data_IF_791925608192
#
_entry.id   IF_791925608192
#
_cell.length_a   1.000
_cell.length_b   1.000
_cell.length_c   1.000
_cell.angle_alpha   90.00
_cell.angle_beta   90.00
_cell.angle_gamma   90.00
#
_symmetry.space_group_name_H-M   'P 1'
#
loop_
_entity.id
_entity.type
_entity.pdbx_description
1 polymer ?
#
# COMPACT_ATOMS: atom_id res chain seq x y z
N UNK A 1 -11.73 20.18 7.49
CA UNK A 1 -11.10 19.50 8.86
C UNK A 1 -10.29 20.95 9.52
N UNK A 2 -10.64 20.66 10.74
CA UNK A 2 -9.82 22.09 11.37
C UNK A 2 -8.68 21.85 12.04
N UNK A 3 -8.09 23.14 11.72
CA UNK A 3 -6.55 22.93 11.82
C UNK A 3 -6.30 22.89 13.11
N UNK A 4 -7.10 22.64 14.72
CA UNK A 4 -7.10 22.69 16.64
C UNK A 4 -6.50 21.29 16.32
N UNK A 5 -7.19 20.65 15.03
CA UNK A 5 -7.46 18.60 15.37
C UNK A 5 -6.11 18.35 14.84
N UNK A 6 -4.90 19.06 13.82
CA UNK A 6 -4.03 18.44 13.46
C UNK A 6 -2.61 19.26 13.78
N UNK A 7 -2.63 19.91 14.97
CA UNK A 7 -1.46 20.20 15.72
C UNK A 7 -0.87 19.68 15.79
N UNK A 8 -0.97 17.94 15.95
CA UNK A 8 0.24 17.45 16.01
C UNK A 8 0.72 16.29 15.13
N UNK A 9 0.07 16.82 14.13
CA UNK A 9 0.35 16.32 12.74
C UNK A 9 0.99 16.77 11.79
N UNK A 10 2.34 16.33 11.38
CA UNK A 10 2.56 16.95 9.77
C UNK A 10 2.21 16.16 8.71
N UNK A 11 2.30 17.26 7.80
CA UNK A 11 1.77 16.61 6.66
C UNK A 11 2.39 17.08 5.25
N UNK A 12 2.75 16.47 4.34
CA UNK A 12 3.68 16.08 2.72
C UNK A 12 3.04 15.44 1.99
N UNK A 13 2.52 15.97 0.78
CA UNK A 13 2.18 15.18 -0.27
C UNK A 13 3.15 14.63 -0.84
N UNK A 14 3.08 12.91 -1.62
CA UNK A 14 3.98 12.23 -1.53
C UNK A 14 4.23 12.16 -2.99
N UNK A 15 5.54 12.30 -3.97
CA UNK A 15 5.04 13.03 -5.44
C UNK A 15 5.99 11.55 -5.79
N UNK A 16 7.09 11.29 -5.34
CA UNK A 16 7.31 9.91 -5.88
C UNK A 16 7.10 8.60 -5.94
N UNK A 17 5.87 8.36 -5.34
CA UNK A 17 4.90 7.13 -5.12
C UNK A 17 3.52 7.03 -5.93
N UNK A 18 3.47 5.96 -6.22
CA UNK A 18 1.78 5.72 -6.81
C UNK A 18 1.19 4.73 -6.59
N UNK A 19 -0.02 4.68 -6.27
CA UNK A 19 -0.83 3.60 -6.02
C UNK A 19 -1.38 3.08 -7.44
N UNK A 20 -1.04 1.51 -7.08
CA UNK A 20 -1.90 0.65 -8.39
C UNK A 20 -2.49 -0.53 -7.90
N UNK A 21 -3.61 -0.67 -8.63
CA UNK A 21 -4.65 -1.25 -8.39
C UNK A 21 -4.82 -2.22 -9.43
N UNK A 22 -5.00 -3.26 -8.89
CA UNK A 22 -5.06 -4.94 -9.68
C UNK A 22 -6.15 -5.22 -9.07
N UNK A 23 -7.25 -5.19 -9.66
CA UNK A 23 -8.93 -5.68 -10.04
C UNK A 23 -9.51 -7.04 -10.39
N UNK A 24 -10.26 -7.67 -10.02
CA UNK A 24 -11.07 -9.13 -11.20
C UNK A 24 -11.03 -10.33 -9.87
N UNK A 25 -11.56 -10.99 -11.34
CA UNK A 25 -11.79 -12.50 -9.67
C UNK A 25 -10.43 -13.01 -9.70
N UNK A 26 -9.59 -12.90 -10.68
CA UNK A 26 -8.41 -13.52 -10.27
C UNK A 26 -6.97 -12.90 -10.12
N UNK A 27 -7.49 -11.91 -9.42
CA UNK A 27 -6.47 -11.03 -8.68
C UNK A 27 -5.66 -11.34 -7.59
N UNK A 28 -6.29 -12.32 -7.02
CA UNK A 28 -5.77 -12.69 -5.56
C UNK A 28 -4.71 -14.35 -6.89
N UNK A 29 -5.01 -14.74 -7.49
CA UNK A 29 -4.37 -16.01 -7.74
C UNK A 29 -3.27 -15.61 -8.39
N UNK A 30 -3.57 -14.49 -9.61
CA UNK A 30 -2.43 -13.79 -10.20
C UNK A 30 -1.45 -13.33 -9.33
N UNK A 31 -1.86 -12.66 -8.16
CA UNK A 31 -0.98 -11.80 -7.45
C UNK A 31 -0.33 -12.64 -6.86
N UNK A 32 -0.72 -13.90 -6.42
CA UNK A 32 0.01 -15.08 -5.59
C UNK A 32 1.12 -15.73 -6.42
N UNK A 33 1.09 -15.93 -7.45
CA UNK A 33 2.28 -16.04 -8.30
C UNK A 33 3.14 -15.32 -9.00
N UNK A 34 3.00 -13.96 -9.06
CA UNK A 34 4.11 -13.40 -8.92
C UNK A 34 4.70 -12.43 -8.33
N UNK A 35 3.99 -12.37 -6.74
CA UNK A 35 4.87 -11.73 -5.66
C UNK A 35 5.12 -12.92 -4.66
N UNK A 36 6.28 -12.30 -3.68
CA UNK A 36 7.30 -13.17 -3.11
C UNK A 36 6.00 -13.14 -1.58
N UNK A 37 5.38 -12.19 -1.49
CA UNK A 37 3.94 -12.19 0.31
C UNK A 37 2.91 -12.96 -0.33
N UNK A 38 2.65 -13.63 0.77
CA UNK A 38 1.26 -14.79 0.48
C UNK A 38 -0.21 -13.89 0.80
N UNK A 39 -0.56 -13.50 -0.30
CA UNK A 39 -1.61 -12.68 -0.39
C UNK A 39 -2.95 -13.41 -0.13
N UNK A 40 -3.46 -14.78 -0.30
CA UNK A 40 -3.89 -15.15 -0.10
C UNK A 40 -4.61 -15.10 1.60
N UNK A 41 -3.40 -15.23 2.37
CA UNK A 41 -3.54 -14.85 3.97
C UNK A 41 -4.11 -13.68 4.44
N UNK A 42 -4.38 -12.60 3.85
CA UNK A 42 -4.19 -11.19 4.48
C UNK A 42 -5.61 -10.82 4.08
N UNK A 43 -5.73 -10.28 5.09
CA UNK A 43 -7.08 -10.22 5.82
C UNK A 43 -7.60 -8.69 5.18
N UNK A 44 -8.87 -8.05 5.56
CA UNK A 44 -9.24 -7.04 4.62
C UNK A 44 -8.30 -5.60 5.39
N UNK A 45 -7.94 -6.22 6.73
CA UNK A 45 -7.23 -5.20 7.50
C UNK A 45 -5.39 -4.85 7.45
N UNK A 46 -4.89 -6.29 6.77
CA UNK A 46 -4.00 -6.20 6.33
C UNK A 46 -2.89 -5.05 5.36
N UNK A 47 -1.89 -5.13 6.10
CA UNK A 47 -0.83 -4.15 4.66
C UNK A 47 0.91 -5.42 5.44
N UNK A 48 1.22 -5.16 3.69
CA UNK A 48 2.39 -6.24 4.12
C UNK A 48 3.17 -5.26 2.77
N UNK A 49 4.50 -5.67 3.02
CA UNK A 49 5.64 -5.46 2.32
C UNK A 49 5.96 -6.83 1.18
N UNK A 50 5.49 -6.48 -0.17
CA UNK A 50 5.97 -7.46 -1.03
C UNK A 50 6.75 -7.52 -2.06
N UNK A 51 7.71 -8.20 -2.63
CA UNK A 51 8.42 -7.81 -4.12
C UNK A 51 8.08 -8.90 -5.21
N UNK A 52 8.11 -8.33 -5.97
CA UNK A 52 8.42 -9.04 -7.11
C UNK A 52 9.24 -9.15 -7.70
N UNK A 53 9.82 -10.43 -8.17
CA UNK A 53 11.18 -10.60 -8.47
C UNK A 53 11.15 -11.21 -9.92
N UNK A 54 11.88 -10.59 -10.92
CA UNK A 54 12.40 -10.91 -12.34
C UNK A 54 12.40 -12.62 -12.47
N UNK A 55 12.84 -13.29 -13.49
CA UNK A 55 12.94 -14.95 -13.94
C UNK A 55 14.92 -14.74 -13.58
N UNK A 56 15.13 -13.83 -13.20
CA UNK A 56 16.72 -14.46 -12.74
C UNK A 56 16.58 -14.10 -11.05
N UNK A 57 15.91 -13.96 -10.20
CA UNK A 57 15.48 -14.48 -9.22
C UNK A 57 15.80 -12.89 -8.55
N UNK A 58 16.16 -12.08 -8.85
CA UNK A 58 16.37 -10.28 -8.48
C UNK A 58 15.12 -9.50 -8.40
N UNK A 59 15.44 -8.73 -6.96
CA UNK A 59 13.88 -7.76 -6.71
C UNK A 59 13.73 -7.22 -7.92
N UNK A 60 12.73 -7.04 -8.63
CA UNK A 60 12.56 -6.00 -9.58
C UNK A 60 11.39 -4.45 -9.13
N UNK A 61 10.40 -5.23 -8.15
CA UNK A 61 9.96 -4.41 -7.56
C UNK A 61 9.72 -4.43 -6.09
N UNK A 62 9.55 -3.25 -5.28
CA UNK A 62 9.16 -3.60 -3.87
C UNK A 62 8.18 -2.44 -3.94
N UNK A 63 6.78 -3.16 -3.12
CA UNK A 63 5.52 -2.09 -2.88
C UNK A 63 5.03 -2.66 -1.40
N UNK A 64 4.09 -1.62 -0.60
CA UNK A 64 3.46 -2.24 -0.31
C UNK A 64 1.82 -2.51 -0.53
N UNK A 65 1.18 -3.74 -0.29
CA UNK A 65 0.12 -4.63 -0.26
C UNK A 65 -1.15 -4.45 0.31
N UNK A 66 -2.35 -3.81 0.34
CA UNK A 66 -3.41 -3.93 0.64
C UNK A 66 -4.63 -4.49 0.12
N UNK A 67 -5.52 -5.30 0.92
CA UNK A 67 -6.89 -5.51 0.37
C UNK A 67 -7.74 -3.85 -0.22
N UNK A 68 -8.28 -4.00 -1.74
CA UNK A 68 -9.13 -3.05 -1.87
C UNK A 68 -10.35 -4.05 -2.13
N UNK A 69 -11.90 -3.52 -2.43
CA UNK A 69 -12.82 -3.85 -3.21
C UNK A 69 -12.10 -4.62 -4.24
N UNK A 70 -12.73 -5.84 -5.01
CA UNK A 70 -12.51 -6.74 -6.14
C UNK A 70 -11.07 -7.05 -6.16
N UNK A 71 -10.08 -6.30 -5.17
CA UNK A 71 -8.61 -7.03 -5.21
C UNK A 71 -7.96 -6.47 -4.29
N UNK A 72 -6.43 -5.62 -5.11
CA UNK A 72 -5.22 -5.61 -4.12
C UNK A 72 -5.05 -3.90 -4.75
N UNK A 73 -4.65 -3.19 -3.36
CA UNK A 73 -3.82 -2.14 -4.36
C UNK A 73 -2.29 -2.12 -3.72
N UNK A 74 -1.18 -1.74 -4.42
CA UNK A 74 -0.29 -1.48 -4.15
C UNK A 74 0.52 0.04 -4.63
N UNK A 75 1.23 0.17 -3.02
CA UNK A 75 2.26 1.66 -3.00
C UNK A 75 3.61 0.89 -3.51
N UNK A 76 3.97 1.81 -4.64
CA UNK A 76 5.41 1.68 -5.20
C UNK A 76 5.78 3.17 -5.75
N UNK A 77 7.30 2.75 -5.98
CA UNK A 77 7.70 4.30 -6.20
C UNK A 77 7.53 4.70 -8.03
N UNK A 78 6.98 5.70 -8.16
CA UNK A 78 6.68 6.22 -9.31
C UNK A 78 7.52 5.69 -10.55
N UNK A 79 8.69 5.55 -10.01
CA UNK A 79 10.08 6.04 -11.03
C UNK A 79 9.82 4.63 -11.74
N UNK A 80 9.45 3.52 -10.81
CA UNK A 80 9.67 1.66 -11.74
C UNK A 80 7.85 1.39 -11.44
N UNK A 81 6.76 2.42 -11.40
CA UNK A 81 5.27 2.32 -11.84
C UNK A 81 4.78 1.08 -13.22
N UNK A 82 5.35 2.01 -14.03
CA UNK A 82 4.90 2.04 -15.44
C UNK A 82 5.80 0.59 -16.19
N UNK A 83 6.71 0.22 -15.46
CA UNK A 83 7.81 -0.85 -16.27
C UNK A 83 7.07 -1.90 -15.24
N UNK A 84 6.74 -1.77 -14.11
CA UNK A 84 6.30 -3.20 -13.23
C UNK A 84 4.88 -3.31 -13.46
N UNK A 85 3.34 -2.48 -13.99
CA UNK A 85 2.43 -2.69 -14.76
C UNK A 85 2.97 -3.35 -15.97
N UNK A 86 3.45 -2.91 -16.89
CA UNK A 86 3.69 -3.56 -18.56
C UNK A 86 4.24 -4.82 -17.82
N UNK A 87 5.11 -5.03 -16.73
CA UNK A 87 5.77 -6.37 -16.75
C UNK A 87 4.51 -7.59 -16.47
N UNK A 88 3.79 -7.00 -15.52
CA UNK A 88 2.69 -7.97 -14.80
C UNK A 88 1.47 -8.12 -15.71
N UNK A 89 1.39 -7.01 -16.33
CA UNK A 89 0.33 -7.16 -17.81
C UNK A 89 0.52 -8.26 -18.74
N UNK A 90 2.06 -8.68 -18.99
CA UNK A 90 2.48 -9.55 -19.73
C UNK A 90 2.19 -10.73 -19.33
N UNK A 91 1.59 -11.14 -18.30
CA UNK A 91 1.21 -12.26 -17.34
C UNK A 91 -0.42 -12.55 -17.37
N UNK A 92 -0.59 -11.44 -17.45
CA UNK A 92 -2.21 -11.89 -17.35
C UNK A 92 -2.72 -12.74 -17.71
N UNK A 93 -2.57 -12.66 -19.41
CA UNK A 93 -2.94 -13.71 -20.53
C UNK A 93 -4.57 -14.01 -20.60
N UNK A 94 -5.35 -15.15 -19.89
CA UNK A 94 -6.83 -15.15 -19.97
C UNK A 94 -7.43 -14.80 -18.58
N UNK A 95 -6.86 -14.73 -17.79
CA UNK A 95 -6.77 -14.43 -16.08
C UNK A 95 -7.79 -13.22 -16.08
N UNK A 96 -8.51 -12.76 -15.48
CA UNK A 96 -9.50 -11.89 -15.28
C UNK A 96 -8.92 -11.15 -14.32
N UNK A 97 -8.38 -10.32 -14.55
CA UNK A 97 -7.52 -9.26 -14.15
C UNK A 97 -7.19 -7.78 -14.98
N UNK A 98 -7.61 -6.73 -14.32
CA UNK A 98 -7.29 -5.44 -14.93
C UNK A 98 -5.74 -4.83 -13.89
N UNK A 99 -5.32 -3.82 -14.15
CA UNK A 99 -4.02 -3.37 -13.74
C UNK A 99 -4.06 -2.04 -13.99
N UNK A 100 -3.96 -0.21 -13.03
CA UNK A 100 -4.32 0.57 -13.39
C UNK A 100 -3.34 0.93 -12.20
N UNK A 101 -2.72 2.19 -12.87
CA UNK A 101 -2.46 3.52 -12.01
C UNK A 101 -2.97 4.21 -11.43
N UNK A 102 -3.44 4.37 -10.24
CA UNK A 102 -4.68 5.23 -10.11
C UNK A 102 -4.08 6.76 -9.97
N UNK A 103 -4.87 8.13 -10.33
CA UNK A 103 -4.04 9.27 -10.26
C UNK A 103 -4.15 9.88 -9.09
N UNK A 104 -4.77 9.32 -7.97
CA UNK A 104 -5.42 9.68 -6.53
C UNK A 104 -3.86 10.57 -6.04
N UNK A 105 -3.96 11.75 -5.47
CA UNK A 105 -2.87 11.93 -4.81
C UNK A 105 -2.56 11.15 -3.26
N UNK A 106 -0.93 10.99 -2.94
CA UNK A 106 -0.44 10.25 -1.69
C UNK A 106 -0.03 11.37 -1.01
N UNK A 107 -1.04 11.33 0.18
CA UNK A 107 -0.04 12.34 1.65
C UNK A 107 0.62 11.42 2.54
N UNK A 108 1.35 11.56 2.70
CA UNK A 108 2.23 11.40 4.12
C UNK A 108 1.85 11.59 5.49
N UNK A 109 1.67 11.58 6.33
CA UNK A 109 1.19 12.21 7.93
C UNK A 109 2.06 11.54 8.72
N UNK A 110 2.65 12.03 9.58
CA UNK A 110 3.19 11.77 10.86
C UNK A 110 2.82 12.49 12.46
N UNK A 111 3.06 12.06 13.20
CA UNK A 111 2.83 12.77 14.36
C UNK A 111 3.59 12.75 15.37
N UNK A 112 3.78 13.18 16.10
CA UNK A 112 5.01 13.18 17.40
C UNK A 112 4.41 12.85 18.59
N UNK A 113 2.70 12.92 18.97
CA UNK A 113 2.37 12.89 19.74
C UNK A 113 1.59 11.39 19.85
N UNK A 114 2.12 10.52 20.87
CA UNK A 114 2.12 9.15 20.73
C UNK A 114 0.23 9.15 21.42
N UNK A 115 -0.25 10.13 21.30
CA UNK A 115 -2.09 9.65 22.07
C UNK A 115 -2.65 10.21 20.68
N UNK A 116 -2.18 10.66 19.59
CA UNK A 116 -2.79 11.19 18.44
C UNK A 116 -3.08 10.23 17.85
N UNK A 117 -3.26 8.87 17.99
CA UNK A 117 -3.52 7.80 17.37
C UNK A 117 -4.63 7.18 18.00
N UNK A 118 -4.96 7.34 19.68
CA UNK A 118 -5.53 7.11 20.66
C UNK A 118 -7.35 7.72 20.22
N UNK A 119 -7.44 9.04 19.42
CA UNK A 119 -8.61 9.95 19.07
C UNK A 119 -10.01 8.73 18.47
N UNK A 120 -10.79 8.50 18.28
CA UNK A 120 -11.51 8.08 17.92
C UNK A 120 -11.60 8.46 16.28
N UNK A 121 -10.89 7.79 15.59
CA UNK A 121 -11.23 8.01 13.91
C UNK A 121 -11.02 6.89 13.41
N UNK A 122 -12.09 6.67 12.90
CA UNK A 122 -12.21 5.26 12.70
C UNK A 122 -11.40 5.19 10.98
N UNK A 123 -11.09 6.13 10.51
CA UNK A 123 -10.03 5.99 9.62
C UNK A 123 -8.60 5.58 9.88
N UNK A 124 -7.91 5.78 11.02
CA UNK A 124 -6.91 5.54 11.46
C UNK A 124 -6.89 4.45 12.03
N UNK A 125 -6.05 3.22 11.55
CA UNK A 125 -5.44 1.77 12.03
C UNK A 125 -4.38 2.09 13.09
N UNK A 126 -4.56 1.68 14.30
CA UNK A 126 -3.92 1.07 15.49
C UNK A 126 -2.83 0.77 15.65
N UNK A 127 -2.74 -0.34 14.62
CA UNK A 127 -1.67 -0.98 14.75
C UNK A 127 -0.82 -0.60 13.61
N UNK A 128 0.95 -0.88 13.74
CA UNK A 128 1.76 -1.35 12.84
C UNK A 128 0.99 -1.91 11.46
N UNK A 129 1.65 -1.90 10.22
CA UNK A 129 1.08 -2.13 8.78
C UNK A 129 -0.43 -2.84 9.00
N UNK A 130 -1.30 -2.14 9.35
CA UNK A 130 -2.91 -2.62 9.46
C UNK A 130 -3.37 -1.12 8.54
N UNK A 131 -4.18 -1.49 7.80
CA UNK A 131 -5.06 -0.36 7.19
C UNK A 131 -6.67 -0.16 6.78
N UNK A 132 -6.90 0.66 7.08
CA UNK A 132 -8.48 0.90 6.90
C UNK A 132 -8.64 1.34 5.00
N UNK A 133 -9.72 0.65 5.07
CA UNK A 133 -9.98 0.75 3.55
C UNK A 133 -11.31 0.81 3.34
N UNK A 134 -11.52 2.93 3.20
CA UNK A 134 -13.05 3.37 2.56
C UNK A 134 -13.20 3.24 0.79
N UNK A 135 -14.46 3.77 0.97
CA UNK A 135 -14.39 4.09 0.04
C UNK A 135 -14.43 5.00 -0.94
N UNK A 136 -13.51 6.03 -0.70
CA UNK A 136 -12.76 7.13 -1.03
C UNK A 136 -11.24 7.31 -0.68
N UNK A 137 -10.91 6.92 0.11
CA UNK A 137 -9.38 6.70 0.91
C UNK A 137 -9.30 5.73 1.46
N UNK A 138 -7.84 5.05 1.42
CA UNK A 138 -7.09 4.43 2.05
C UNK A 138 -6.01 4.65 3.04
N UNK A 139 -5.90 4.44 4.20
CA UNK A 139 -5.10 4.86 5.18
C UNK A 139 -4.00 3.23 5.66
N UNK A 140 -2.75 3.85 5.60
CA UNK A 140 -1.99 2.30 5.86
C UNK A 140 -0.86 3.29 7.09
N UNK A 141 -1.09 2.57 8.07
CA UNK A 141 -0.21 2.75 9.10
C UNK A 141 0.99 2.06 9.21
N UNK A 142 2.53 2.89 8.65
CA UNK A 142 3.71 2.69 8.80
C UNK A 142 4.30 2.37 10.31
N UNK A 143 5.25 1.44 10.79
CA UNK A 143 5.68 1.28 11.65
C UNK A 143 6.69 2.72 11.90
N UNK A 144 6.87 2.83 13.16
CA UNK A 144 7.24 4.47 13.78
C UNK A 144 9.22 3.47 13.60
N UNK A 145 9.41 5.12 13.39
CA UNK A 145 10.50 5.45 13.11
C UNK A 145 10.85 6.46 14.62
N UNK A 146 10.74 5.56 15.16
CA UNK A 146 11.67 6.39 16.41
C UNK A 146 12.92 6.37 16.74
N UNK A 147 13.83 7.36 17.18
CA UNK A 147 15.06 7.80 17.49
C UNK A 147 15.40 6.01 17.54
N UNK A 148 15.20 5.27 18.38
CA UNK A 148 15.62 4.06 18.97
C UNK A 148 15.43 2.79 18.02
N UNK A 149 14.20 2.95 16.80
CA UNK A 149 14.12 1.91 16.21
C UNK A 149 14.89 2.31 14.79
N UNK A 150 15.58 3.36 14.65
CA UNK A 150 16.79 3.69 13.46
C UNK A 150 18.21 3.08 13.34
N UNK A 151 18.47 2.53 14.92
CA UNK A 151 19.69 2.26 15.17
C UNK A 151 19.19 0.67 15.74
N UNK A 152 18.76 0.08 15.21
CA UNK A 152 18.76 -1.70 15.31
C UNK A 152 19.56 -2.02 14.12
#
# INVERSE_FOLDING_TARGET
>A
MSMLELNSWTFSEEQDFVFVAVRGEDAENFLQGMLTQNVKTMGPTDARWTAACNHQGRTAATSLIVRIPNGFGMLMPKSISQDEVDRLSKFILRSKVEIEILPEPITYFCSDDAKAIDRPCPALPREPMQAFVGDSVIVVRLPSNDAQGMHG
#
